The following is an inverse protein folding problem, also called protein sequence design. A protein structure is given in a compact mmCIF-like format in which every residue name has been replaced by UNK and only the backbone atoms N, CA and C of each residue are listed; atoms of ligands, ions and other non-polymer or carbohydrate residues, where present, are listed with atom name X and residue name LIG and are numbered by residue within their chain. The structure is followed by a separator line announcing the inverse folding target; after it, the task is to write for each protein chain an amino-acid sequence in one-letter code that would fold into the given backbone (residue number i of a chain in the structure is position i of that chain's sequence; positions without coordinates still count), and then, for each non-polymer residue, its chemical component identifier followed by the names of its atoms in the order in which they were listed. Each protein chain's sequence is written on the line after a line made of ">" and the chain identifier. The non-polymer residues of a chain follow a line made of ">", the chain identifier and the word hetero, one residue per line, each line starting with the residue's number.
data_IF_349339879874
#
_entry.id   IF_349339879874
#
_cell.length_a   1.000
_cell.length_b   1.000
_cell.length_c   1.000
_cell.angle_alpha   90.00
_cell.angle_beta   90.00
_cell.angle_gamma   90.00
#
_symmetry.space_group_name_H-M   'P 1'
#
loop_
_entity.id
_entity.type
_entity.pdbx_description
1 polymer ?
#
# COMPACT_ATOMS: atom_id res chain seq x y z
N UNK A 1 -0.54 30.54 -11.34
CA UNK A 1 -0.13 29.95 -10.47
C UNK A 1 -1.14 29.81 -8.65
N UNK A 2 -1.80 28.77 -8.93
CA UNK A 2 -2.27 28.13 -7.71
C UNK A 2 -1.10 27.32 -7.13
N UNK A 3 -1.19 28.28 -5.42
CA UNK A 3 -0.51 27.44 -4.57
C UNK A 3 -1.38 26.10 -4.56
N UNK A 4 -0.66 24.84 -4.55
CA UNK A 4 -1.01 23.51 -4.49
C UNK A 4 -0.58 23.63 -2.69
N UNK A 5 -1.29 24.38 -2.11
CA UNK A 5 -1.34 23.79 -0.66
C UNK A 5 -1.06 22.54 -0.05
N UNK A 6 -0.11 22.19 0.80
CA UNK A 6 0.30 20.65 1.25
C UNK A 6 -0.77 20.55 1.35
N UNK A 7 -1.69 19.66 1.03
CA UNK A 7 -3.36 19.46 1.44
C UNK A 7 -2.98 17.80 1.93
N UNK A 8 -3.30 17.79 3.34
CA UNK A 8 -2.84 16.73 4.59
C UNK A 8 -3.83 15.34 4.18
N UNK A 9 -3.11 14.48 3.80
CA UNK A 9 -3.81 13.34 3.29
C UNK A 9 -4.21 12.15 4.17
N UNK A 10 -5.36 11.87 4.23
CA UNK A 10 -5.70 10.65 4.98
C UNK A 10 -5.54 9.82 4.23
N UNK A 11 -5.45 8.38 5.09
CA UNK A 11 -5.15 7.05 4.59
C UNK A 11 -5.92 6.00 5.39
N UNK A 12 -6.88 5.32 4.84
CA UNK A 12 -7.49 4.37 5.48
C UNK A 12 -7.08 2.71 4.77
N UNK A 13 -7.14 1.94 6.06
CA UNK A 13 -6.70 0.90 5.77
C UNK A 13 -8.53 -0.32 5.29
N UNK A 14 -8.31 -1.17 4.20
CA UNK A 14 -9.25 -1.37 3.39
C UNK A 14 -8.83 -3.39 4.05
N UNK A 15 -9.41 -4.03 4.60
CA UNK A 15 -8.98 -6.16 4.66
C UNK A 15 -10.11 -6.69 3.92
N UNK A 16 -9.91 -7.22 3.17
CA UNK A 16 -10.86 -8.23 2.21
C UNK A 16 -11.27 -9.21 3.73
N UNK A 17 -12.64 -9.36 3.47
CA UNK A 17 -13.29 -10.32 4.24
C UNK A 17 -12.37 -11.92 4.31
N UNK A 18 -11.85 -12.44 3.04
CA UNK A 18 -11.26 -13.42 3.54
C UNK A 18 -9.66 -13.62 3.43
N UNK A 19 -9.17 -11.97 4.21
CA UNK A 19 -8.07 -11.15 4.82
C UNK A 19 -6.65 -12.53 3.28
N UNK A 20 -7.32 -12.30 2.66
CA UNK A 20 -5.58 -12.47 1.40
C UNK A 20 -5.43 -11.20 0.47
N UNK A 21 -6.51 -10.12 0.65
CA UNK A 21 -6.41 -8.61 -0.07
C UNK A 21 -6.44 -7.49 0.87
N UNK A 22 -5.65 -7.03 0.70
CA UNK A 22 -5.48 -5.58 1.74
C UNK A 22 -5.55 -4.34 0.90
N UNK A 23 -6.12 -3.48 1.36
CA UNK A 23 -5.49 -1.75 0.34
C UNK A 23 -5.73 -0.82 1.63
N UNK A 24 -4.58 0.11 0.70
CA UNK A 24 -4.52 1.44 1.71
C UNK A 24 -4.94 2.36 0.74
N UNK A 25 -5.85 2.88 1.18
CA UNK A 25 -6.37 4.33 0.40
C UNK A 25 -6.04 5.54 0.51
N UNK A 26 -6.13 6.52 0.06
CA UNK A 26 -5.87 8.22 0.51
C UNK A 26 -7.00 8.60 0.32
N UNK A 27 -7.52 9.98 1.24
CA UNK A 27 -8.26 10.87 0.68
C UNK A 27 -8.40 11.98 -0.85
N UNK A 28 -7.66 11.68 -1.37
CA UNK A 28 -7.43 12.09 -2.69
C UNK A 28 -7.76 10.79 -4.03
N UNK A 29 -8.47 10.18 -3.42
CA UNK A 29 -8.97 8.56 -4.29
C UNK A 29 -7.91 7.92 -4.68
N UNK A 30 -7.04 8.04 -4.16
CA UNK A 30 -5.99 6.71 -4.91
C UNK A 30 -6.15 5.41 -3.74
N UNK A 31 -5.83 4.54 -4.76
CA UNK A 31 -5.26 2.97 -3.62
C UNK A 31 -3.97 3.08 -4.04
N UNK A 32 -3.26 3.70 -2.78
CA UNK A 32 -1.56 3.86 -2.65
C UNK A 32 -0.92 2.44 -2.69
N UNK A 33 -1.46 1.72 -1.42
CA UNK A 33 -0.97 0.24 -1.54
C UNK A 33 -1.95 -0.86 -1.58
N UNK A 34 -1.73 -1.99 -1.97
CA UNK A 34 -2.04 -3.01 -1.76
C UNK A 34 -1.15 -4.13 -1.58
N UNK A 35 -1.51 -5.11 -0.58
CA UNK A 35 -1.00 -6.40 -0.89
C UNK A 35 -1.82 -7.55 -1.23
N UNK A 36 -1.44 -8.37 -1.80
CA UNK A 36 -2.58 -10.29 -2.13
C UNK A 36 -1.44 -10.78 -2.36
N UNK A 37 -2.39 -12.35 -3.27
CA UNK A 37 -1.45 -13.53 -3.84
C UNK A 37 -1.09 -12.60 -4.76
N UNK A 38 -0.94 -11.86 -5.28
CA UNK A 38 -0.17 -11.39 -6.54
C UNK A 38 0.72 -10.33 -6.60
N UNK A 39 1.44 -10.43 -5.10
CA UNK A 39 2.56 -9.36 -4.65
C UNK A 39 1.90 -8.22 -4.38
N UNK A 40 2.78 -6.97 -4.07
CA UNK A 40 2.76 -5.50 -3.42
C UNK A 40 2.45 -4.53 -4.58
N UNK A 41 1.57 -3.68 -4.39
CA UNK A 41 1.24 -2.46 -5.06
C UNK A 41 2.01 -1.64 -3.50
N UNK A 42 2.90 -0.33 -4.17
CA UNK A 42 2.93 0.71 -3.08
C UNK A 42 3.18 1.92 -4.82
N UNK A 43 1.90 2.50 -4.78
CA UNK A 43 2.17 3.69 -5.46
C UNK A 43 2.25 5.08 -5.43
N UNK A 44 2.67 5.93 -5.61
CA UNK A 44 2.69 7.46 -5.44
C UNK A 44 0.93 7.89 -6.01
N UNK A 45 0.50 8.75 -4.58
CA UNK A 45 -0.88 9.54 -4.85
C UNK A 45 -0.92 10.09 -5.95
N UNK A 46 -2.32 10.44 -6.64
CA UNK A 46 -2.45 10.48 -8.01
C UNK A 46 -2.16 12.63 -7.88
N UNK A 47 -2.36 12.85 -6.89
CA UNK A 47 -2.27 14.31 -6.31
C UNK A 47 -0.09 14.78 -6.60
N UNK A 48 0.26 13.51 -5.95
CA UNK A 48 2.44 13.12 -6.18
C UNK A 48 2.09 12.92 -7.81
N UNK A 49 1.57 12.13 -8.74
CA UNK A 49 1.84 11.63 -10.13
C UNK A 49 1.67 13.38 -10.95
N UNK A 50 0.72 13.82 -10.69
CA UNK A 50 0.09 14.92 -11.55
C UNK A 50 1.05 16.17 -11.33
N UNK A 51 2.08 15.64 -10.06
CA UNK A 51 3.46 16.63 -9.61
C UNK A 51 4.89 16.37 -10.52
N UNK A 52 4.56 15.27 -11.09
CA UNK A 52 5.40 14.75 -12.20
C UNK A 52 6.27 13.25 -11.26
N UNK A 53 6.00 12.76 -10.32
CA UNK A 53 6.54 11.67 -9.40
C UNK A 53 5.70 10.39 -10.33
N UNK A 54 6.78 9.20 -10.67
CA UNK A 54 6.30 7.67 -11.08
C UNK A 54 4.86 7.06 -10.87
N UNK A 55 4.02 6.59 -11.00
CA UNK A 55 3.04 6.08 -10.56
C UNK A 55 3.38 4.80 -9.58
N UNK A 56 4.46 4.01 -9.31
CA UNK A 56 5.05 3.01 -8.69
C UNK A 56 6.42 3.35 -7.92
N UNK A 57 5.54 2.99 -6.84
CA UNK A 57 6.86 3.51 -5.81
C UNK A 57 7.83 2.00 -5.58
N UNK A 58 6.99 1.22 -5.35
CA UNK A 58 7.53 -0.08 -5.26
C UNK A 58 6.52 -1.19 -5.56
N UNK A 59 6.76 -2.01 -6.36
CA UNK A 59 5.45 -2.90 -7.01
C UNK A 59 6.55 -4.41 -7.18
N UNK A 60 5.91 -5.38 -6.33
CA UNK A 60 6.39 -6.92 -6.86
C UNK A 60 5.03 -7.69 -7.60
N UNK A 61 5.74 -8.62 -8.28
CA UNK A 61 4.74 -9.33 -9.31
C UNK A 61 5.12 -11.17 -8.82
N UNK A 62 4.21 -11.46 -8.70
CA UNK A 62 4.03 -12.81 -7.91
C UNK A 62 3.43 -13.51 -6.85
N UNK A 63 3.38 -14.72 -6.34
CA UNK A 63 3.47 -14.89 -4.94
C UNK A 63 4.57 -13.99 -4.00
N UNK A 64 3.77 -13.77 -3.04
CA UNK A 64 4.69 -13.43 -1.87
C UNK A 64 5.15 -14.06 -1.17
N UNK A 65 6.28 -13.52 -0.54
CA UNK A 65 7.00 -14.31 0.66
C UNK A 65 6.82 -14.03 2.23
N UNK A 66 6.76 -14.08 3.36
CA UNK A 66 6.67 -13.52 4.37
C UNK A 66 7.91 -12.41 4.94
N UNK A 67 9.20 -12.61 4.02
CA UNK A 67 9.42 -11.16 4.38
C UNK A 67 8.87 -9.99 3.07
N UNK A 68 8.05 -10.01 2.42
CA UNK A 68 6.82 -9.37 1.22
C UNK A 68 6.21 -8.70 2.18
N UNK A 69 5.64 -9.67 3.01
CA UNK A 69 4.12 -9.07 3.78
C UNK A 69 5.20 -8.54 5.12
N UNK A 70 6.02 -8.20 5.25
CA UNK A 70 6.80 -7.37 6.27
C UNK A 70 7.30 -6.27 5.86
N UNK A 71 7.73 -6.28 4.72
CA UNK A 71 8.41 -5.27 3.69
C UNK A 71 7.13 -3.88 3.50
N UNK A 72 5.66 -4.51 3.16
CA UNK A 72 4.69 -3.94 2.91
C UNK A 72 4.26 -2.94 3.81
N UNK A 73 3.99 -3.95 5.29
CA UNK A 73 4.04 -3.39 6.52
C UNK A 73 5.03 -1.96 6.79
N UNK A 74 5.88 -2.87 6.65
CA UNK A 74 7.00 -1.20 6.59
C UNK A 74 6.87 -0.38 6.62
N UNK A 75 6.54 -0.36 4.62
CA UNK A 75 6.75 0.95 3.99
C UNK A 75 5.44 1.00 4.43
N UNK A 76 4.28 1.00 4.30
CA UNK A 76 3.09 1.32 4.99
C UNK A 76 3.34 2.23 5.86
N UNK A 77 3.77 1.97 6.85
CA UNK A 77 4.06 3.04 8.40
C UNK A 77 4.89 3.74 7.96
N UNK A 78 6.41 3.65 6.99
CA UNK A 78 6.93 4.97 7.23
C UNK A 78 6.62 6.13 6.33
N UNK A 79 5.46 5.29 5.09
CA UNK A 79 4.86 6.41 4.01
C UNK A 79 4.27 7.14 3.99
N UNK A 80 3.21 6.42 4.82
CA UNK A 80 1.82 6.72 5.17
C UNK A 80 0.92 7.04 6.55
N UNK A 81 2.41 6.46 7.32
CA UNK A 81 1.93 5.96 8.70
C UNK A 81 0.79 5.10 8.91
N UNK A 82 0.34 4.56 8.41
CA UNK A 82 -0.45 3.29 8.27
C UNK A 82 0.09 2.15 9.40
N UNK A 83 -0.52 1.97 10.52
CA UNK A 83 -0.11 0.85 11.35
C UNK A 83 -1.10 -0.32 11.16
N UNK A 84 -0.05 -1.46 10.24
CA UNK A 84 -0.87 -2.70 9.93
C UNK A 84 -0.64 -3.49 10.77
N UNK A 85 -2.21 -4.39 11.61
CA UNK A 85 -1.69 -5.64 12.18
C UNK A 85 -1.22 -6.56 11.82
N UNK A 86 -0.31 -7.16 12.26
CA UNK A 86 0.67 -8.46 12.09
C UNK A 86 -0.32 -9.43 11.48
N UNK A 87 -1.50 -9.86 12.00
CA UNK A 87 -2.61 -10.90 11.49
C UNK A 87 -3.27 -10.12 10.82
N UNK A 88 -3.30 -9.29 10.04
CA UNK A 88 -4.51 -8.35 9.03
C UNK A 88 -4.44 -9.28 8.08
N UNK A 89 -3.65 -10.34 7.44
CA UNK A 89 -3.73 -11.14 6.06
C UNK A 89 -3.76 -12.63 7.16
N UNK A 90 -4.39 -13.36 6.28
CA UNK A 90 -4.25 -15.21 6.59
C UNK A 90 -2.78 -15.32 5.51
N UNK A 91 -1.88 -15.95 6.25
CA UNK A 91 -0.40 -16.49 6.07
C UNK A 91 -0.63 -17.40 4.95
N UNK A 92 -1.63 -18.83 4.96
CA UNK A 92 -1.24 -19.57 4.54
C UNK A 92 -0.79 -19.63 2.71
N UNK A 93 -1.17 -17.96 1.92
CA UNK A 93 -0.61 -18.10 0.48
C UNK A 93 0.66 -17.79 0.73
N UNK A 94 1.20 -17.06 1.55
CA UNK A 94 2.48 -17.10 1.22
C UNK A 94 3.48 -18.08 1.09
N UNK A 95 4.82 -17.69 0.10
CA UNK A 95 5.71 -18.44 0.30
C UNK A 95 6.60 -18.88 1.06
N UNK A 96 7.42 -19.28 1.25
CA UNK A 96 8.62 -19.67 1.74
C UNK A 96 9.74 -18.35 1.52
N UNK A 97 10.51 -18.06 2.44
CA UNK A 97 11.42 -16.94 2.07
C UNK A 97 12.99 -18.06 1.08
#
# INVERSE_FOLDING_TARGET
>A
MTQQTDQELFYELQIAANRQTIWIHSSDGSTVGRFSPRGIDLHNTVTEQMSGLPECRMCTHGSPTQADWLTFRDRSLEWWGVDIPHNAIDTSFLLPD
#
